data_IF_475880909201
#
_entry.id   IF_475880909201
#
_cell.length_a   1.000
_cell.length_b   1.000
_cell.length_c   1.000
_cell.angle_alpha   90.00
_cell.angle_beta   90.00
_cell.angle_gamma   90.00
#
_symmetry.space_group_name_H-M   'P 1'
#
loop_
_entity.id
_entity.type
_entity.pdbx_description
1 polymer ?
#
# COMPACT_ATOMS: atom_id res chain seq x y z
N UNK A 1 36.21 -14.15 76.80
CA UNK A 1 36.83 -15.16 75.75
C UNK A 1 36.48 -15.97 74.28
N UNK A 2 35.56 -14.81 73.93
CA UNK A 2 35.02 -14.72 72.32
C UNK A 2 35.20 -13.42 71.87
N UNK A 3 35.82 -13.00 71.67
CA UNK A 3 36.09 -11.22 71.09
C UNK A 3 37.06 -11.41 70.16
N UNK A 4 37.62 -12.85 69.53
CA UNK A 4 38.06 -12.59 68.36
C UNK A 4 37.34 -13.22 67.41
N UNK A 5 35.77 -13.64 68.06
CA UNK A 5 35.30 -14.31 66.57
C UNK A 5 34.21 -13.39 66.12
N UNK A 6 34.20 -13.13 65.12
CA UNK A 6 33.71 -12.35 64.09
C UNK A 6 32.14 -12.45 63.92
N UNK A 7 31.01 -11.52 63.77
CA UNK A 7 29.51 -12.12 63.55
C UNK A 7 29.61 -12.98 62.50
N UNK A 8 28.43 -14.36 63.15
CA UNK A 8 28.16 -14.96 62.03
C UNK A 8 29.37 -16.49 62.21
N UNK A 9 30.44 -16.31 63.13
CA UNK A 9 31.57 -16.89 63.04
C UNK A 9 30.81 -18.60 64.02
N UNK A 10 30.82 -19.72 63.29
CA UNK A 10 30.91 -20.91 64.35
C UNK A 10 31.46 -21.43 65.44
N UNK A 11 31.21 -21.68 66.90
CA UNK A 11 32.04 -21.93 67.77
C UNK A 11 32.07 -23.43 68.40
N UNK A 12 31.38 -24.06 67.72
CA UNK A 12 31.38 -25.55 67.78
C UNK A 12 30.08 -26.26 67.18
N UNK A 13 30.48 -27.48 66.88
CA UNK A 13 29.23 -28.57 66.16
C UNK A 13 29.71 -29.74 66.91
N UNK A 14 28.38 -30.04 67.39
CA UNK A 14 27.59 -31.31 68.07
C UNK A 14 26.42 -32.45 67.60
N UNK A 15 27.29 -33.29 66.66
CA UNK A 15 26.70 -34.57 66.22
C UNK A 15 26.01 -35.77 67.10
N UNK A 16 25.19 -36.12 66.66
CA UNK A 16 24.62 -37.31 67.43
C UNK A 16 23.90 -38.07 66.51
N UNK A 17 24.52 -39.50 66.50
CA UNK A 17 23.81 -40.60 65.18
C UNK A 17 23.68 -39.66 63.94
N UNK A 18 24.99 -39.17 63.58
CA UNK A 18 24.47 -38.31 61.63
C UNK A 18 25.71 -39.18 61.16
N UNK A 19 25.08 -40.05 59.97
CA UNK A 19 25.82 -40.48 59.29
C UNK A 19 27.07 -41.84 60.24
N UNK A 20 28.45 -41.55 59.83
CA UNK A 20 29.30 -42.42 60.74
C UNK A 20 29.99 -42.42 62.13
N UNK A 21 29.11 -40.61 62.34
CA UNK A 21 29.48 -40.57 63.83
C UNK A 21 27.71 -41.09 64.85
N UNK A 22 28.09 -41.48 65.86
CA UNK A 22 27.29 -41.93 66.74
C UNK A 22 27.49 -40.73 67.83
N UNK A 23 28.64 -39.70 68.08
CA UNK A 23 28.37 -38.91 68.89
C UNK A 23 29.78 -38.52 68.46
N UNK A 24 29.98 -37.06 68.11
CA UNK A 24 31.11 -36.37 68.32
C UNK A 24 30.85 -34.80 68.73
N UNK A 25 31.95 -33.83 69.13
CA UNK A 25 31.74 -32.47 69.54
C UNK A 25 33.03 -32.27 68.88
N UNK A 26 32.84 -30.30 68.13
CA UNK A 26 34.63 -29.97 67.52
C UNK A 26 34.08 -28.73 68.17
N UNK A 27 35.25 -28.05 68.27
CA UNK A 27 34.90 -26.49 68.53
C UNK A 27 35.97 -25.98 67.53
N UNK A 28 35.53 -24.86 67.11
CA UNK A 28 36.20 -23.89 66.13
C UNK A 28 37.41 -23.22 66.37
N UNK A 29 38.20 -22.60 66.20
CA UNK A 29 39.32 -21.59 65.75
C UNK A 29 38.39 -20.42 65.44
N UNK A 30 38.81 -19.27 65.75
CA UNK A 30 37.87 -18.11 65.08
C UNK A 30 38.80 -17.65 63.71
N UNK A 31 40.06 -18.36 62.85
CA UNK A 31 40.38 -17.95 62.13
C UNK A 31 40.50 -19.39 60.97
N UNK A 32 41.02 -20.14 61.26
CA UNK A 32 41.48 -21.09 60.37
C UNK A 32 41.39 -22.37 60.80
N UNK A 33 40.47 -23.43 60.61
CA UNK A 33 40.13 -24.97 61.17
C UNK A 33 40.84 -25.92 59.88
N UNK A 34 41.20 -26.78 59.94
CA UNK A 34 41.62 -27.78 59.83
C UNK A 34 41.28 -29.26 60.08
N UNK A 35 40.19 -29.76 59.11
CA UNK A 35 40.11 -31.18 59.47
C UNK A 35 40.70 -32.00 58.29
N UNK A 36 41.25 -32.85 59.23
CA UNK A 36 42.07 -34.18 58.45
C UNK A 36 41.93 -35.82 59.13
N UNK A 37 41.94 -36.34 58.43
CA UNK A 37 41.91 -37.95 58.70
C UNK A 37 41.79 -39.10 57.10
N UNK A 38 41.96 -40.41 57.38
CA UNK A 38 41.91 -40.74 56.47
C UNK A 38 40.59 -41.16 55.62
N UNK A 39 41.09 -41.67 54.62
CA UNK A 39 39.56 -41.45 54.20
C UNK A 39 38.58 -42.22 53.67
N UNK A 40 37.31 -42.13 54.14
CA UNK A 40 36.15 -42.78 54.79
C UNK A 40 36.33 -42.55 56.27
N UNK A 41 36.79 -41.60 56.86
CA UNK A 41 36.67 -41.32 58.77
C UNK A 41 35.76 -40.42 58.29
N UNK A 42 34.50 -39.65 57.58
CA UNK A 42 33.57 -38.85 57.84
C UNK A 42 34.02 -37.60 58.07
N UNK A 43 35.18 -36.77 57.33
CA UNK A 43 35.60 -35.65 56.77
C UNK A 43 34.26 -35.00 55.94
N UNK A 44 33.93 -35.30 55.01
CA UNK A 44 33.19 -34.76 54.09
C UNK A 44 31.42 -35.00 55.07
N UNK A 45 31.65 -36.28 55.58
CA UNK A 45 30.00 -35.61 56.60
C UNK A 45 29.90 -34.49 57.74
N UNK A 46 30.96 -33.38 58.07
CA UNK A 46 31.27 -32.72 58.81
C UNK A 46 30.70 -31.34 58.03
N UNK A 47 31.17 -31.61 56.82
CA UNK A 47 31.39 -30.56 56.19
C UNK A 47 29.44 -29.99 55.73
N UNK A 48 29.06 -31.75 55.42
CA UNK A 48 27.13 -32.01 55.13
C UNK A 48 26.87 -31.53 56.22
N UNK A 49 27.18 -32.00 57.35
CA UNK A 49 26.33 -31.47 58.42
C UNK A 49 26.34 -29.82 58.81
N UNK A 50 27.80 -29.45 58.75
CA UNK A 50 27.62 -27.66 58.52
C UNK A 50 26.52 -27.27 57.41
N UNK A 51 26.39 -27.43 56.15
CA UNK A 51 25.43 -27.52 55.03
C UNK A 51 24.15 -27.77 55.47
N UNK A 52 23.68 -28.96 56.11
CA UNK A 52 22.52 -28.79 56.70
C UNK A 52 22.14 -28.26 57.65
N UNK A 53 22.61 -27.71 58.70
CA UNK A 53 22.18 -26.45 59.87
C UNK A 53 22.18 -25.28 59.19
N UNK A 54 22.57 -24.87 58.44
CA UNK A 54 22.70 -23.63 57.97
C UNK A 54 21.66 -23.29 56.54
N UNK A 55 20.60 -24.59 56.65
CA UNK A 55 19.29 -24.71 55.41
C UNK A 55 19.74 -24.82 54.18
N UNK A 56 21.49 -25.42 54.11
CA UNK A 56 21.63 -26.21 52.76
C UNK A 56 20.50 -27.30 52.39
N UNK A 57 19.76 -27.48 50.86
CA UNK A 57 19.22 -28.26 50.60
C UNK A 57 20.31 -29.41 49.61
N UNK A 58 19.33 -30.89 50.23
CA UNK A 58 20.03 -31.95 49.86
C UNK A 58 20.73 -32.04 48.20
N UNK A 59 19.35 -31.19 47.25
CA UNK A 59 20.61 -30.99 46.19
C UNK A 59 21.94 -29.96 46.17
N UNK A 60 21.66 -28.98 46.89
CA UNK A 60 22.57 -28.18 47.34
C UNK A 60 24.45 -29.01 47.36
N UNK A 61 23.83 -29.72 48.29
CA UNK A 61 25.42 -30.69 48.71
C UNK A 61 25.60 -31.70 47.98
N UNK A 62 24.47 -32.50 47.27
CA UNK A 62 24.99 -33.19 45.58
C UNK A 62 24.65 -34.96 46.30
N UNK A 63 25.25 -34.89 47.47
CA UNK A 63 26.11 -36.15 47.61
C UNK A 63 24.36 -37.25 47.62
N UNK A 64 23.41 -37.54 48.08
CA UNK A 64 22.25 -37.68 48.49
C UNK A 64 21.23 -37.28 48.37
N UNK A 65 19.69 -38.06 47.70
CA UNK A 65 18.35 -37.02 47.54
C UNK A 65 17.61 -37.15 48.48
N UNK A 66 17.64 -38.36 49.95
CA UNK A 66 17.15 -38.58 51.04
C UNK A 66 17.65 -37.93 52.03
N UNK A 67 16.63 -36.98 52.88
CA UNK A 67 17.62 -36.80 54.43
C UNK A 67 17.82 -37.64 55.06
N UNK A 68 17.02 -39.05 55.06
CA UNK A 68 16.97 -40.02 55.75
C UNK A 68 18.57 -40.76 55.85
N UNK A 69 19.13 -40.85 54.94
CA UNK A 69 20.38 -41.24 54.44
C UNK A 69 21.29 -40.26 55.18
N UNK A 70 20.96 -39.09 55.78
CA UNK A 70 22.13 -38.71 56.81
C UNK A 70 21.95 -38.98 58.62
N UNK A 71 20.89 -39.89 58.93
CA UNK A 71 21.03 -40.71 59.44
C UNK A 71 21.55 -41.84 60.06
N UNK A 72 22.07 -42.19 60.95
CA UNK A 72 23.22 -43.46 60.92
C UNK A 72 21.93 -44.51 60.99
N UNK A 73 22.33 -45.62 60.26
CA UNK A 73 21.85 -47.14 60.10
C UNK A 73 21.15 -47.62 61.00
N UNK A 74 21.65 -47.74 62.51
CA UNK A 74 21.09 -48.20 63.74
C UNK A 74 20.79 -47.11 64.81
N UNK A 75 19.99 -45.95 63.83
CA UNK A 75 19.43 -45.27 65.03
C UNK A 75 17.84 -44.29 63.85
N UNK A 76 16.75 -43.99 64.77
CA UNK A 76 16.34 -43.64 64.23
C UNK A 76 15.80 -42.04 63.87
N UNK A 77 16.99 -41.47 64.56
CA UNK A 77 16.85 -39.91 64.60
C UNK A 77 18.45 -39.69 64.49
N UNK A 78 18.95 -38.53 64.11
CA UNK A 78 19.99 -37.81 64.15
C UNK A 78 19.66 -36.24 64.67
N UNK A 79 20.96 -35.41 65.09
CA UNK A 79 20.71 -34.11 66.19
C UNK A 79 22.26 -33.48 65.50
N UNK A 80 21.84 -32.36 64.68
CA UNK A 80 22.84 -31.35 64.53
C UNK A 80 22.80 -30.44 65.31
N UNK A 81 23.68 -30.01 66.22
CA UNK A 81 23.71 -28.82 66.86
C UNK A 81 24.92 -28.23 67.03
N UNK A 82 24.87 -26.38 66.64
CA UNK A 82 26.03 -25.42 66.03
C UNK A 82 25.73 -24.53 67.05
N UNK A 83 26.69 -23.67 67.86
CA UNK A 83 26.69 -22.65 68.48
C UNK A 83 27.58 -21.57 67.94
N UNK A 84 26.76 -20.83 67.32
CA UNK A 84 27.21 -19.43 66.64
C UNK A 84 27.51 -18.13 67.21
N UNK A 85 27.88 -16.91 66.94
CA UNK A 85 28.41 -15.67 67.37
C UNK A 85 27.48 -14.69 66.22
N UNK A 86 26.31 -14.07 67.00
CA UNK A 86 25.71 -13.18 66.15
C UNK A 86 25.39 -12.50 66.86
N UNK A 87 26.02 -10.84 66.73
CA UNK A 87 25.75 -9.29 67.65
C UNK A 87 26.27 -9.36 68.87
N UNK A 88 27.30 -10.13 69.26
CA UNK A 88 28.04 -10.49 70.69
C UNK A 88 27.23 -11.48 71.58
N UNK A 89 26.09 -12.09 70.85
CA UNK A 89 25.66 -13.08 71.62
C UNK A 89 26.17 -14.54 70.99
N UNK A 90 25.85 -15.34 71.74
CA UNK A 90 25.72 -16.92 71.00
C UNK A 90 24.03 -17.39 70.90
N UNK A 91 24.06 -17.96 69.71
CA UNK A 91 22.84 -18.83 69.62
C UNK A 91 23.04 -20.32 69.25
N UNK A 92 22.33 -20.94 69.76
CA UNK A 92 22.25 -22.30 69.89
C UNK A 92 21.21 -22.75 68.96
N UNK A 93 21.42 -23.38 67.58
CA UNK A 93 20.79 -23.88 66.24
C UNK A 93 20.98 -25.63 66.26
N UNK A 94 19.88 -25.96 66.19
CA UNK A 94 20.08 -27.66 66.42
C UNK A 94 18.35 -27.58 65.36
N UNK A 95 19.07 -28.64 64.39
CA UNK A 95 18.14 -29.75 63.69
C UNK A 95 18.22 -30.74 64.07
N UNK A 96 17.22 -31.51 63.92
CA UNK A 96 16.50 -33.17 64.09
C UNK A 96 15.74 -33.61 62.90
N UNK A 97 16.83 -34.81 62.58
CA UNK A 97 16.75 -35.51 61.20
C UNK A 97 16.12 -36.75 61.68
N UNK A 98 14.73 -37.40 60.87
CA UNK A 98 14.08 -38.11 61.75
C UNK A 98 14.12 -39.12 60.79
N UNK A 99 14.06 -40.62 60.48
CA UNK A 99 14.45 -41.56 59.42
C UNK A 99 12.61 -41.25 58.61
N UNK A 100 11.68 -41.92 59.63
CA UNK A 100 10.31 -42.13 59.09
C UNK A 100 10.05 -40.91 58.46
N UNK A 101 10.37 -40.00 58.77
CA UNK A 101 9.66 -38.58 58.02
C UNK A 101 10.29 -37.68 57.16
N UNK A 102 10.31 -37.22 56.18
CA UNK A 102 10.41 -36.37 55.13
C UNK A 102 10.91 -35.24 56.08
N UNK A 103 10.00 -35.12 57.02
CA UNK A 103 9.84 -33.88 58.03
C UNK A 103 11.04 -33.69 59.36
N UNK A 104 11.97 -32.60 59.33
CA UNK A 104 12.69 -32.34 59.84
C UNK A 104 12.38 -31.14 60.80
N UNK A 105 13.09 -31.39 61.92
CA UNK A 105 13.13 -30.30 62.85
C UNK A 105 13.62 -29.30 63.70
N UNK A 106 13.63 -27.75 63.29
CA UNK A 106 14.25 -26.47 63.39
C UNK A 106 14.37 -26.11 64.86
N UNK A 107 15.43 -25.63 65.89
CA UNK A 107 15.18 -25.06 66.69
C UNK A 107 16.37 -24.06 67.02
N UNK A 108 15.82 -22.86 67.55
CA UNK A 108 17.04 -21.82 67.35
C UNK A 108 16.78 -21.49 69.78
N UNK A 109 17.87 -21.42 70.24
CA UNK A 109 17.76 -21.79 71.34
C UNK A 109 16.94 -22.28 72.27
N UNK A 110 16.85 -23.78 71.54
CA UNK A 110 15.92 -24.98 72.02
C UNK A 110 14.20 -24.12 72.10
N UNK A 111 13.82 -23.18 70.99
CA UNK A 111 12.70 -23.24 70.88
C UNK A 111 12.30 -23.73 69.35
N UNK A 112 11.16 -24.38 69.32
CA UNK A 112 10.80 -24.86 67.94
C UNK A 112 10.16 -24.07 67.12
N UNK A 113 10.71 -24.15 65.75
CA UNK A 113 10.62 -23.22 64.73
C UNK A 113 9.97 -23.40 63.51
N UNK A 114 9.33 -23.01 62.75
CA UNK A 114 9.01 -23.02 61.76
C UNK A 114 10.18 -22.96 60.41
N UNK A 115 10.26 -23.78 59.51
CA UNK A 115 11.63 -23.95 58.62
C UNK A 115 11.59 -22.57 57.69
N UNK A 116 10.99 -21.66 57.57
CA UNK A 116 10.91 -20.34 56.90
C UNK A 116 11.89 -19.18 57.86
N UNK A 117 11.07 -19.40 59.29
CA UNK A 117 11.48 -18.34 60.50
C UNK A 117 13.02 -18.80 60.26
N UNK A 118 13.51 -20.33 60.26
CA UNK A 118 14.49 -20.44 60.90
C UNK A 118 15.73 -19.91 59.89
N UNK A 119 15.23 -20.28 58.48
CA UNK A 119 15.95 -19.94 57.44
C UNK A 119 16.07 -18.46 57.34
N UNK A 120 15.39 -17.45 57.39
CA UNK A 120 14.92 -15.85 57.78
C UNK A 120 16.73 -15.68 59.03
N UNK A 121 16.49 -16.50 59.51
CA UNK A 121 17.61 -16.47 60.84
C UNK A 121 18.77 -16.39 60.68
N UNK A 122 19.05 -17.59 59.45
CA UNK A 122 20.09 -17.86 59.06
C UNK A 122 20.60 -17.13 57.72
N UNK A 123 19.58 -16.31 56.89
CA UNK A 123 19.84 -15.61 56.19
C UNK A 123 20.78 -14.33 56.34
N UNK A 124 20.09 -14.01 58.16
CA UNK A 124 20.55 -12.48 58.39
C UNK A 124 21.74 -12.94 59.13
N UNK A 125 22.76 -14.42 59.31
CA UNK A 125 23.97 -14.08 59.75
C UNK A 125 25.29 -13.88 58.15
N UNK A 126 24.60 -13.61 56.56
CA UNK A 126 25.41 -13.78 55.56
C UNK A 126 25.97 -15.06 55.21
N UNK A 127 25.73 -15.88 55.55
CA UNK A 127 25.96 -17.78 55.32
C UNK A 127 24.55 -17.94 54.07
N UNK A 128 25.41 -18.29 52.74
CA UNK A 128 24.72 -19.03 51.81
C UNK A 128 25.28 -20.55 51.67
N UNK A 129 24.49 -21.35 51.86
CA UNK A 129 25.14 -22.64 51.31
C UNK A 129 24.85 -22.66 50.07
N UNK A 130 23.68 -22.27 48.80
CA UNK A 130 23.42 -22.55 47.91
C UNK A 130 24.82 -21.53 46.94
N UNK A 131 25.51 -21.17 47.25
CA UNK A 131 26.51 -19.99 46.60
C UNK A 131 28.08 -21.06 46.71
N UNK A 132 27.97 -21.28 45.84
CA UNK A 132 29.18 -21.78 45.64
C UNK A 132 30.92 -21.41 46.07
N UNK A 133 30.78 -20.07 46.12
CA UNK A 133 31.68 -19.03 46.35
C UNK A 133 32.15 -19.14 48.34
N UNK A 134 30.88 -19.48 48.61
CA UNK A 134 30.77 -19.82 50.32
C UNK A 134 31.26 -21.59 50.71
N UNK A 135 30.37 -22.43 50.05
CA UNK A 135 30.52 -23.44 50.16
C UNK A 135 30.71 -24.53 48.99
N UNK A 136 31.32 -24.80 49.16
CA UNK A 136 32.31 -25.75 47.73
C UNK A 136 32.36 -27.16 48.25
N UNK A 137 30.73 -27.97 47.95
CA UNK A 137 30.77 -29.13 47.94
C UNK A 137 31.48 -30.08 47.16
N UNK A 138 32.21 -31.44 47.60
CA UNK A 138 32.87 -31.80 46.96
C UNK A 138 32.78 -32.66 45.57
N UNK A 139 31.57 -32.77 45.62
CA UNK A 139 31.09 -33.00 44.09
C UNK A 139 30.40 -32.14 43.04
N UNK A 140 30.23 -31.32 43.56
CA UNK A 140 30.05 -29.77 43.03
C UNK A 140 31.29 -28.89 42.50
N UNK A 141 32.27 -29.18 43.13
CA UNK A 141 33.73 -28.92 42.52
C UNK A 141 34.32 -28.61 41.00
N UNK A 142 33.05 -29.56 39.90
CA UNK A 142 33.42 -29.32 38.76
C UNK A 142 32.81 -28.43 38.04
N UNK A 143 31.21 -28.31 38.60
CA UNK A 143 30.28 -27.13 38.33
C UNK A 143 30.91 -26.00 38.28
N UNK A 144 31.94 -25.69 39.37
CA UNK A 144 32.40 -24.13 40.30
C UNK A 144 33.26 -23.96 39.40
N UNK A 145 34.51 -25.38 38.46
CA UNK A 145 35.76 -24.85 37.42
C UNK A 145 34.82 -24.36 36.25
N UNK A 146 33.45 -24.95 35.79
CA UNK A 146 32.55 -24.85 34.42
C UNK A 146 31.99 -23.36 34.02
N UNK A 147 32.25 -22.69 35.91
CA UNK A 147 31.49 -21.23 35.96
C UNK A 147 31.94 -20.23 34.87
N UNK A 148 31.53 -19.62 34.03
CA UNK A 148 31.90 -18.06 33.50
C UNK A 148 32.25 -17.06 34.36
N UNK A 149 33.39 -16.15 34.26
CA UNK A 149 34.02 -15.31 34.91
C UNK A 149 32.78 -14.23 35.15
N UNK A 150 31.57 -14.05 34.23
CA UNK A 150 30.37 -13.04 34.74
C UNK A 150 29.51 -14.02 35.97
N UNK A 151 29.42 -15.08 35.94
CA UNK A 151 28.84 -15.90 36.58
C UNK A 151 29.42 -15.90 38.23
N UNK A 152 30.59 -16.40 37.96
CA UNK A 152 31.65 -16.13 39.36
C UNK A 152 31.71 -14.82 39.91
N UNK A 153 31.39 -13.69 39.29
CA UNK A 153 31.58 -12.70 39.96
C UNK A 153 30.13 -12.03 40.42
N UNK A 154 28.54 -13.01 40.09
CA UNK A 154 27.65 -12.86 40.54
C UNK A 154 27.93 -13.35 41.55
N UNK A 155 28.28 -14.74 41.72
CA UNK A 155 28.38 -15.53 43.01
C UNK A 155 28.80 -15.05 43.73
N UNK A 156 30.31 -13.98 43.94
CA UNK A 156 31.10 -13.55 44.77
C UNK A 156 30.54 -12.35 45.12
N UNK A 157 29.64 -11.34 44.59
CA UNK A 157 28.73 -10.41 44.45
C UNK A 157 28.13 -10.97 46.03
N UNK A 158 26.78 -11.89 45.60
CA UNK A 158 25.79 -12.11 46.48
C UNK A 158 26.74 -12.94 47.72
N UNK A 159 27.33 -13.65 48.02
CA UNK A 159 28.25 -13.46 48.78
C UNK A 159 28.46 -12.68 49.63
N UNK A 160 28.64 -11.22 49.32
CA UNK A 160 29.14 -9.98 50.26
C UNK A 160 28.09 -9.52 50.79
N UNK A 161 28.19 -9.07 51.86
CA UNK A 161 26.53 -8.04 52.64
C UNK A 161 26.32 -6.77 51.89
N UNK A 162 27.14 -6.62 50.86
CA UNK A 162 26.86 -5.39 50.11
C UNK A 162 26.08 -5.32 48.64
N UNK A 163 24.67 -5.17 49.00
CA UNK A 163 24.06 -5.53 47.37
C UNK A 163 23.77 -4.35 46.49
N UNK A 164 24.97 -2.94 46.90
CA UNK A 164 24.73 -2.11 46.38
C UNK A 164 25.37 -2.20 44.55
N UNK A 165 25.92 -3.20 44.43
CA UNK A 165 26.76 -3.15 43.61
C UNK A 165 25.87 -4.37 42.85
N UNK A 166 25.03 -5.15 43.06
CA UNK A 166 24.35 -6.23 42.21
C UNK A 166 23.12 -4.86 41.50
N UNK A 167 22.27 -4.26 42.85
CA UNK A 167 21.29 -3.44 42.11
C UNK A 167 21.54 -2.41 40.99
N UNK A 168 23.20 -2.06 41.61
CA UNK A 168 23.16 -1.51 39.99
C UNK A 168 23.78 -2.00 38.91
N UNK A 169 24.03 -3.17 38.88
CA UNK A 169 24.33 -4.35 37.93
C UNK A 169 23.39 -4.69 37.10
N UNK A 170 21.88 -4.91 37.96
CA UNK A 170 20.11 -4.64 37.29
C UNK A 170 19.99 -3.71 37.10
N UNK A 171 20.22 -3.04 37.07
CA UNK A 171 19.65 -0.74 37.01
C UNK A 171 20.49 -0.89 35.46
N UNK A 172 21.90 -1.81 35.47
CA UNK A 172 23.15 -1.48 34.39
C UNK A 172 22.10 -2.71 33.01
N UNK A 173 21.75 -3.59 33.69
CA UNK A 173 21.35 -4.30 32.32
C UNK A 173 19.55 -4.27 31.97
N UNK A 174 18.80 -3.18 32.93
CA UNK A 174 17.85 -2.37 32.81
C UNK A 174 17.90 -1.46 31.74
N UNK A 175 18.80 -0.49 31.52
CA UNK A 175 19.67 0.52 30.72
C UNK A 175 19.95 -0.03 29.29
N UNK A 176 20.60 -1.71 29.80
CA UNK A 176 21.02 -1.97 28.30
C UNK A 176 19.81 -2.39 27.58
N UNK A 177 19.00 -3.38 28.22
CA UNK A 177 17.51 -3.52 27.81
C UNK A 177 16.57 -2.41 26.99
N UNK A 178 16.81 -1.08 27.49
CA UNK A 178 15.93 0.34 27.35
C UNK A 178 16.63 0.44 26.08
N UNK A 179 18.20 0.70 25.83
CA UNK A 179 18.60 1.21 24.50
C UNK A 179 18.51 0.48 23.34
N UNK A 180 18.28 -1.17 23.60
CA UNK A 180 18.04 -1.98 22.34
C UNK A 180 16.49 -1.23 21.59
N UNK A 181 15.50 -1.13 23.05
CA UNK A 181 14.35 -0.96 22.37
C UNK A 181 14.48 0.55 21.82
N UNK A 182 15.08 1.63 22.19
CA UNK A 182 15.28 3.01 22.15
C UNK A 182 16.17 2.58 20.59
N UNK A 183 16.57 2.00 20.14
CA UNK A 183 17.50 1.78 18.89
C UNK A 183 16.75 1.42 18.00
N UNK A 184 15.87 -0.42 18.24
CA UNK A 184 14.77 -0.32 17.42
C UNK A 184 13.94 0.58 16.71
N UNK A 185 13.22 1.33 18.01
CA UNK A 185 12.44 2.65 17.53
C UNK A 185 12.94 3.76 16.67
N UNK A 186 13.99 4.05 16.92
CA UNK A 186 14.72 5.02 15.78
C UNK A 186 14.86 4.65 14.29
N UNK A 187 15.08 3.39 14.71
CA UNK A 187 15.25 2.66 13.11
C UNK A 187 13.55 2.29 12.53
N UNK A 188 12.96 2.30 13.11
CA UNK A 188 11.44 2.23 12.72
C UNK A 188 10.85 3.42 12.28
N UNK A 189 11.35 4.44 12.71
CA UNK A 189 11.07 6.15 13.15
C UNK A 189 11.88 6.76 11.52
N UNK A 190 13.36 6.26 12.05
CA UNK A 190 13.96 6.75 10.70
C UNK A 190 13.23 6.48 9.09
N UNK A 191 12.61 5.08 9.19
CA UNK A 191 11.77 4.08 7.64
C UNK A 191 10.69 5.08 7.79
N UNK A 192 10.03 4.99 8.65
CA UNK A 192 8.75 5.99 8.69
C UNK A 192 8.79 7.66 8.22
N UNK A 193 10.13 8.08 8.54
CA UNK A 193 10.34 9.50 8.00
C UNK A 193 10.68 9.41 6.63
N UNK A 194 11.52 8.41 5.66
CA UNK A 194 11.70 8.28 4.72
C UNK A 194 10.59 7.93 3.40
N UNK A 195 10.01 6.94 3.92
CA UNK A 195 8.55 6.73 3.17
C UNK A 195 7.71 7.77 3.34
N UNK A 196 7.64 8.49 4.00
CA UNK A 196 6.70 10.17 3.79
C UNK A 196 7.59 11.17 3.30
N UNK A 197 8.77 11.66 3.31
CA UNK A 197 9.58 12.30 2.56
C UNK A 197 9.37 12.04 1.22
N UNK A 198 9.23 10.47 0.44
CA UNK A 198 9.20 10.26 -0.22
C UNK A 198 7.65 10.62 -1.04
N UNK A 199 6.45 10.07 -0.58
CA UNK A 199 5.39 10.34 -0.62
C UNK A 199 5.14 11.76 -0.55
N UNK A 200 5.53 12.51 0.11
CA UNK A 200 5.38 14.03 -0.34
C UNK A 200 6.04 14.43 -1.43
N UNK A 201 7.40 13.72 -1.45
CA UNK A 201 8.13 14.41 -2.98
C UNK A 201 7.36 14.23 -3.95
N UNK A 202 5.91 12.93 -4.33
CA UNK A 202 5.52 12.63 -5.26
C UNK A 202 4.09 13.65 -5.56
N UNK A 203 3.80 13.83 -3.82
CA UNK A 203 2.55 14.74 -4.11
C UNK A 203 3.05 16.11 -4.53
N UNK A 204 3.61 16.68 -4.36
CA UNK A 204 4.70 18.16 -4.58
C UNK A 204 4.43 18.28 -6.17
N UNK A 205 5.00 16.73 -6.86
CA UNK A 205 5.01 16.50 -7.98
C UNK A 205 3.70 17.16 -8.88
N UNK A 206 2.76 16.15 -8.43
CA UNK A 206 1.46 15.64 -8.84
C UNK A 206 0.33 17.15 -8.08
N UNK A 207 1.12 17.99 -7.68
CA UNK A 207 0.33 19.32 -7.16
C UNK A 207 1.26 20.86 -8.46
N UNK A 208 1.85 20.38 -8.80
CA UNK A 208 3.25 20.94 -9.92
C UNK A 208 1.82 20.70 -11.23
N UNK A 209 1.94 19.90 -11.47
CA UNK A 209 1.20 19.26 -12.73
C UNK A 209 -0.33 19.69 -12.74
N UNK A 210 -1.24 19.37 -11.92
CA UNK A 210 -2.05 20.03 -11.00
C UNK A 210 -2.36 21.51 -11.47
N UNK A 211 -1.24 22.67 -10.83
CA UNK A 211 -1.35 24.07 -11.32
C UNK A 211 -1.19 24.11 -12.52
N UNK A 212 -0.25 23.62 -13.25
CA UNK A 212 -0.12 23.88 -14.79
C UNK A 212 -1.29 23.49 -16.05
N UNK A 213 -1.78 22.34 -15.07
CA UNK A 213 -3.29 22.25 -15.94
C UNK A 213 -4.19 22.89 -15.55
N UNK A 214 -4.31 23.70 -14.56
CA UNK A 214 -5.57 24.81 -13.93
C UNK A 214 -5.05 25.98 -14.95
N UNK A 215 -4.12 26.26 -15.27
CA UNK A 215 -3.37 27.53 -16.02
C UNK A 215 -3.77 27.29 -17.49
N UNK A 216 -3.37 26.11 -17.87
CA UNK A 216 -4.00 25.45 -19.07
C UNK A 216 -5.29 25.86 -19.56
N UNK A 217 -6.03 25.14 -18.38
CA UNK A 217 -7.26 25.53 -18.93
C UNK A 217 -8.27 26.80 -18.88
N UNK A 218 -7.68 27.53 -17.73
CA UNK A 218 -7.76 29.30 -17.91
C UNK A 218 -7.55 29.66 -19.15
N UNK A 219 -5.88 29.45 -19.65
CA UNK A 219 -5.83 30.08 -21.20
C UNK A 219 -6.75 29.51 -22.32
N UNK A 220 -7.30 27.85 -22.18
CA UNK A 220 -7.90 27.23 -23.22
C UNK A 220 -9.51 28.38 -22.98
N UNK A 221 -9.96 28.13 -21.57
CA UNK A 221 -11.26 29.23 -21.63
C UNK A 221 -11.07 30.62 -22.25
N UNK A 222 -9.95 31.35 -21.98
CA UNK A 222 -10.07 32.49 -22.96
C UNK A 222 -10.04 32.69 -24.07
N UNK A 223 -8.82 31.75 -24.61
CA UNK A 223 -9.26 31.64 -26.46
C UNK A 223 -10.08 31.14 -26.60
N UNK A 224 -11.44 30.23 -26.08
CA UNK A 224 -12.82 29.73 -26.07
C UNK A 224 -13.06 30.99 -26.28
N UNK A 225 -13.48 31.85 -25.44
CA UNK A 225 -14.04 33.55 -25.50
C UNK A 225 -13.62 34.22 -26.29
N UNK A 226 -12.65 34.45 -26.59
CA UNK A 226 -11.50 34.80 -27.80
C UNK A 226 -11.91 35.17 -29.20
N UNK A 227 -11.87 33.15 -29.67
CA UNK A 227 -12.45 32.99 -30.92
C UNK A 227 -13.98 32.87 -30.77
N UNK A 228 -15.46 33.20 -29.80
CA UNK A 228 -16.51 33.18 -30.00
C UNK A 228 -16.81 35.58 -30.34
N UNK A 229 -15.90 35.73 -29.89
CA UNK A 229 -15.86 37.26 -30.09
C UNK A 229 -15.20 37.71 -31.51
N UNK A 230 -14.25 36.80 -32.40
CA UNK A 230 -13.58 37.03 -32.94
C UNK A 230 -14.83 37.00 -34.68
N UNK A 231 -15.83 35.59 -34.19
CA UNK A 231 -16.65 35.07 -34.94
C UNK A 231 -18.04 35.97 -35.12
N UNK A 232 -18.34 36.97 -33.86
CA UNK A 232 -19.06 38.12 -33.43
C UNK A 232 -18.68 38.84 -34.09
N UNK A 233 -17.82 39.25 -34.21
CA UNK A 233 -17.04 40.61 -34.99
C UNK A 233 -17.34 40.10 -36.35
N UNK A 234 -16.65 39.00 -36.96
CA UNK A 234 -16.75 39.09 -38.54
C UNK A 234 -18.40 38.87 -39.32
N UNK A 235 -18.97 38.35 -38.20
CA UNK A 235 -20.62 38.65 -38.53
C UNK A 235 -20.77 39.72 -38.19
N UNK A 236 -20.67 41.00 -37.60
CA UNK A 236 -21.07 41.99 -37.24
C UNK A 236 -20.57 42.99 -38.51
N UNK A 237 -19.36 42.47 -39.19
CA UNK A 237 -18.68 43.12 -40.42
C UNK A 237 -19.08 43.06 -41.42
N UNK A 238 -19.89 41.25 -41.80
CA UNK A 238 -20.70 40.88 -42.92
C UNK A 238 -22.28 41.74 -42.69
N UNK A 239 -22.93 41.94 -41.27
CA UNK A 239 -23.71 42.83 -40.90
C UNK A 239 -24.00 44.12 -41.42
N UNK A 240 -22.67 44.69 -40.82
CA UNK A 240 -22.36 46.41 -41.34
C UNK A 240 -22.55 46.61 -43.12
N UNK A 241 -21.69 45.49 -43.81
CA UNK A 241 -21.60 45.42 -45.61
C UNK A 241 -23.04 45.28 -45.61
N UNK A 242 -23.68 44.49 -45.60
CA UNK A 242 -24.75 44.18 -45.49
C UNK A 242 -26.34 45.66 -45.26
N UNK A 243 -26.33 45.92 -43.93
CA UNK A 243 -26.71 47.38 -44.03
C UNK A 243 -26.13 48.48 -44.87
N UNK A 244 -24.94 48.45 -45.19
CA UNK A 244 -24.55 49.58 -45.85
C UNK A 244 -25.20 49.41 -47.34
N UNK A 245 -25.18 48.49 -47.90
CA UNK A 245 -25.85 47.87 -49.02
C UNK A 245 -27.52 48.24 -49.24
N UNK A 246 -27.99 48.01 -47.58
CA UNK A 246 -29.55 47.89 -48.12
C UNK A 246 -29.60 49.72 -48.07
N UNK A 247 -28.61 50.65 -47.59
CA UNK A 247 -28.92 52.10 -47.64
C UNK A 247 -28.45 52.41 -48.78
N UNK A 248 -27.57 52.04 -49.57
CA UNK A 248 -27.64 52.36 -51.25
C UNK A 248 -28.84 51.86 -51.70
N UNK A 249 -29.09 50.67 -51.63
CA UNK A 249 -30.33 50.67 -52.30
C UNK A 249 -31.59 50.94 -52.23
N UNK A 250 -31.46 51.35 -50.84
CA UNK A 250 -32.89 52.39 -50.20
C UNK A 250 -32.81 53.58 -50.85
N UNK A 251 -31.61 54.27 -51.41
CA UNK A 251 -31.11 55.87 -51.48
C UNK A 251 -31.33 55.76 -53.11
N UNK A 252 -31.10 54.19 -53.86
CA UNK A 252 -31.36 53.92 -55.32
C UNK A 252 -32.90 54.35 -55.47
N UNK A 253 -33.56 53.58 -54.76
CA UNK A 253 -34.95 53.57 -54.95
C UNK A 253 -35.79 54.77 -54.81
N UNK A 254 -35.42 55.24 -53.60
CA UNK A 254 -35.43 57.08 -53.22
C UNK A 254 -35.40 57.73 -54.72
N UNK A 255 -34.17 57.60 -55.12
CA UNK A 255 -33.87 58.18 -56.49
C UNK A 255 -34.75 57.65 -57.63
N UNK A 256 -34.99 56.72 -57.95
CA UNK A 256 -36.05 56.37 -59.12
C UNK A 256 -37.30 56.61 -58.62
N UNK A 257 -37.77 56.69 -57.33
CA UNK A 257 -39.38 57.15 -56.93
C UNK A 257 -38.92 58.56 -57.19
N UNK A 258 -38.26 59.27 -57.48
CA UNK A 258 -38.13 60.71 -57.50
C UNK A 258 -38.19 60.77 -59.09
N UNK A 259 -37.29 60.36 -59.77
CA UNK A 259 -37.36 59.97 -61.07
C UNK A 259 -38.97 59.33 -62.02
N UNK A 260 -39.69 58.67 -61.32
CA UNK A 260 -40.46 57.93 -61.65
C UNK A 260 -41.53 58.95 -61.30
N UNK A 261 -41.79 59.85 -59.85
CA UNK A 261 -42.67 61.15 -59.59
C UNK A 261 -42.44 62.12 -60.63
N UNK A 262 -41.36 62.78 -61.13
CA UNK A 262 -40.98 63.06 -62.81
C UNK A 262 -41.70 63.46 -63.72
N UNK A 263 -41.54 61.86 -63.99
CA UNK A 263 -42.15 61.10 -65.08
C UNK A 263 -43.68 61.49 -65.17
N UNK A 264 -44.13 61.12 -63.71
CA UNK A 264 -45.18 60.58 -63.53
C UNK A 264 -46.04 62.46 -63.65
N UNK A 265 -45.70 63.53 -63.09
CA UNK A 265 -45.78 65.12 -63.23
C UNK A 265 -45.75 65.24 -65.20
N UNK A 266 -44.85 64.68 -65.55
CA UNK A 266 -44.45 65.04 -66.90
C UNK A 266 -45.66 64.07 -67.73
N UNK A 267 -46.12 62.95 -67.47
CA UNK A 267 -47.18 62.01 -67.69
C UNK A 267 -48.56 63.03 -67.72
N UNK A 268 -49.24 63.98 -66.42
CA UNK A 268 -50.07 64.42 -65.89
C UNK A 268 -50.19 65.34 -66.45
N UNK A 269 -49.19 66.72 -67.18
CA UNK A 269 -48.69 67.73 -67.85
C UNK A 269 -48.83 67.31 -69.20
N UNK A 270 -49.11 66.64 -70.13
CA UNK A 270 -48.81 65.61 -71.40
C UNK A 270 -50.71 65.33 -71.40
N UNK A 271 -50.74 64.82 -70.20
CA UNK A 271 -52.44 64.85 -70.53
C UNK A 271 -53.54 66.03 -70.18
N UNK A 272 -52.75 67.16 -70.05
CA UNK A 272 -53.69 68.33 -69.71
C UNK A 272 -53.85 69.07 -71.20
N UNK A 273 -53.20 68.85 -72.13
CA UNK A 273 -52.93 69.45 -73.69
C UNK A 273 -53.52 68.76 -74.34
N UNK A 274 -54.55 69.81 -75.34
CA UNK A 274 -55.86 69.02 -75.78
C UNK A 274 -55.67 68.35 -76.87
N UNK A 275 -54.39 68.20 -77.62
CA UNK A 275 -53.82 67.09 -78.31
C UNK A 275 -53.76 65.69 -78.00
N UNK A 276 -53.92 65.30 -76.94
CA UNK A 276 -53.88 64.26 -76.55
C UNK A 276 -55.29 63.34 -76.26
N UNK A 277 -56.36 64.33 -76.16
CA UNK A 277 -57.52 63.79 -76.03
C UNK A 277 -58.04 62.37 -77.24
N UNK A 278 -58.17 63.34 -78.36
CA UNK A 278 -58.14 62.68 -80.13
C UNK A 278 -57.41 61.51 -79.75
N UNK A 279 -55.78 61.72 -79.52
CA UNK A 279 -54.80 60.79 -80.10
C UNK A 279 -55.49 59.41 -79.18
N UNK A 280 -55.88 59.94 -77.97
CA UNK A 280 -56.38 58.67 -76.95
C UNK A 280 -57.86 57.93 -77.82
N UNK A 281 -58.74 58.23 -78.56
CA UNK A 281 -59.72 58.23 -78.91
C UNK A 281 -59.14 57.53 -79.93
N UNK A 282 -58.40 57.60 -80.72
CA UNK A 282 -57.77 57.15 -82.19
C UNK A 282 -57.12 56.13 -81.97
N UNK A 283 -56.43 55.84 -80.08
CA UNK A 283 -55.78 54.22 -79.40
C UNK A 283 -56.79 53.94 -79.55
N UNK A 284 -58.32 54.19 -78.73
CA UNK A 284 -59.37 53.23 -77.95
C UNK A 284 -59.80 52.47 -79.23
N UNK A 285 -59.58 53.25 -80.61
CA UNK A 285 -60.49 52.69 -81.77
C UNK A 285 -59.34 51.47 -82.26
N UNK A 286 -58.28 51.74 -82.53
CA UNK A 286 -56.90 50.44 -82.80
C UNK A 286 -56.90 49.65 -81.42
N UNK A 287 -57.17 50.13 -80.43
CA UNK A 287 -57.16 48.73 -79.58
C UNK A 287 -58.28 48.03 -79.94
N UNK A 288 -59.55 48.29 -80.07
CA UNK A 288 -60.61 47.42 -80.39
C UNK A 288 -60.53 46.36 -81.67
N UNK A 289 -59.63 47.37 -82.72
CA UNK A 289 -59.61 46.54 -84.04
C UNK A 289 -58.47 45.46 -84.15
N UNK A 290 -57.54 45.82 -83.25
CA UNK A 290 -56.27 44.78 -82.66
C UNK A 290 -56.88 43.52 -81.82
N UNK A 291 -58.39 43.85 -80.61
CA UNK A 291 -58.40 42.64 -80.28
C UNK A 291 -59.79 41.63 -81.21
N UNK A 292 -60.02 42.28 -82.16
CA UNK A 292 -60.24 41.70 -82.93
C UNK A 292 -59.51 40.88 -84.33
N UNK A 293 -58.64 41.45 -84.50
CA UNK A 293 -57.29 40.79 -85.34
C UNK A 293 -56.58 39.49 -84.18
N UNK A 294 -56.32 39.97 -82.80
CA UNK A 294 -55.60 38.69 -81.75
C UNK A 294 -57.22 37.14 -82.05
N UNK A 295 -58.43 37.83 -81.92
CA UNK A 295 -59.35 36.54 -81.72
C UNK A 295 -59.01 35.86 -83.30
N UNK A 296 -59.31 36.55 -84.51
CA UNK A 296 -58.67 35.84 -85.72
C UNK A 296 -57.36 34.99 -86.06
N UNK A 297 -56.71 35.76 -85.07
CA UNK A 297 -55.39 35.23 -85.11
C UNK A 297 -54.54 33.91 -84.02
N UNK A 298 -55.87 33.63 -83.32
CA UNK A 298 -56.42 32.65 -82.36
C UNK A 298 -57.08 31.46 -82.88
N UNK A 299 -57.96 31.91 -83.95
CA UNK A 299 -58.38 30.85 -84.52
C UNK A 299 -57.34 29.97 -85.83
N UNK A 300 -56.86 31.07 -86.25
CA UNK A 300 -55.81 30.76 -87.26
C UNK A 300 -54.55 29.88 -86.16
N UNK A 301 -54.30 29.82 -85.39
CA UNK A 301 -53.37 29.31 -84.37
C UNK A 301 -53.77 28.00 -84.21
N UNK A 302 -55.21 27.75 -83.95
CA UNK A 302 -55.70 26.73 -83.53
C UNK A 302 -55.96 25.62 -84.77
N UNK A 303 -55.96 26.14 -85.89
CA UNK A 303 -55.93 25.64 -87.34
C UNK A 303 -54.52 25.34 -87.61
N UNK A 304 -53.37 25.75 -87.66
CA UNK A 304 -52.00 25.96 -87.49
C UNK A 304 -51.75 24.09 -86.55
N UNK A 305 -52.29 24.24 -85.29
CA UNK A 305 -52.25 23.59 -84.29
C UNK A 305 -53.09 21.94 -84.97
N UNK A 306 -53.72 21.91 -85.58
CA UNK A 306 -54.33 20.99 -86.05
C UNK A 306 -53.37 20.39 -87.37
N UNK A 307 -52.52 21.23 -88.02
CA UNK A 307 -51.83 20.99 -89.08
C UNK A 307 -51.09 20.23 -88.63
N UNK A 308 -50.05 20.58 -87.70
CA UNK A 308 -48.67 19.97 -86.91
C UNK A 308 -49.06 18.94 -86.36
N UNK A 309 -50.33 18.28 -85.44
CA UNK A 309 -50.85 17.28 -85.58
C UNK A 309 -50.78 16.15 -86.66
N UNK A 310 -50.93 16.78 -87.76
CA UNK A 310 -51.26 15.88 -88.80
C UNK A 310 -50.18 15.46 -89.93
N UNK A 311 -49.33 16.58 -89.05
CA UNK A 311 -47.60 16.11 -89.97
C UNK A 311 -46.83 15.58 -89.09
N UNK A 312 -47.23 15.53 -87.84
CA UNK A 312 -46.74 13.92 -86.81
C UNK A 312 -46.97 12.42 -87.18
N UNK A 313 -47.95 12.47 -87.63
CA UNK A 313 -48.56 11.38 -87.94
C UNK A 313 -47.79 10.88 -89.08
N UNK A 314 -47.73 12.26 -89.83
CA UNK A 314 -47.01 11.67 -91.60
C UNK A 314 -45.44 11.59 -91.41
N UNK A 315 -44.85 11.77 -90.62
CA UNK A 315 -43.29 11.74 -89.76
C UNK A 315 -43.41 10.05 -88.83
N UNK A 316 -44.53 9.58 -88.53
CA UNK A 316 -44.72 8.25 -87.91
C UNK A 316 -44.91 7.27 -89.15
N UNK A 317 -45.45 7.84 -90.11
CA UNK A 317 -45.26 6.61 -91.23
C UNK A 317 -44.28 6.61 -92.12
N UNK A 318 -43.59 7.54 -92.18
CA UNK A 318 -42.16 7.56 -92.65
C UNK A 318 -40.91 6.89 -92.50
N UNK A 319 -41.00 7.32 -91.05
CA UNK A 319 -40.22 6.11 -90.17
C UNK A 319 -40.70 4.45 -89.79
N UNK A 320 -41.79 4.08 -90.20
CA UNK A 320 -41.76 2.66 -90.88
C UNK A 320 -41.36 2.34 -92.25
N UNK A 321 -41.64 2.83 -93.29
CA UNK A 321 -41.40 3.26 -94.06
C UNK A 321 -39.64 2.89 -94.61
N UNK A 322 -38.80 3.69 -93.82
CA UNK A 322 -37.14 3.71 -93.61
C UNK A 322 -37.03 2.36 -93.12
N UNK A 323 -37.53 1.93 -91.78
CA UNK A 323 -37.33 0.59 -91.69
C UNK A 323 -37.51 -0.93 -92.70
N UNK A 324 -38.42 -0.29 -92.59
CA UNK A 324 -38.76 -1.47 -93.68
C UNK A 324 -37.65 -1.46 -95.32
N UNK A 325 -37.11 -0.64 -95.63
CA UNK A 325 -36.12 -0.35 -96.31
C UNK A 325 -34.64 -0.86 -96.16
N UNK A 326 -34.48 -0.71 -94.45
CA UNK A 326 -33.01 -1.16 -94.22
C UNK A 326 -33.29 -2.58 -94.00
N UNK A 327 -34.84 -2.95 -94.25
CA UNK A 327 -34.23 -4.84 -93.93
C UNK A 327 -34.07 -5.30 -95.14
N UNK A 328 -34.42 -4.41 -96.31
CA UNK A 328 -34.37 -5.04 -97.68
C UNK A 328 -33.05 -4.10 -98.20
N UNK A 329 -32.28 -3.71 -97.63
CA UNK A 329 -30.61 -3.63 -97.70
C UNK A 329 -29.88 -4.31 -97.02
N UNK A 330 -30.37 -5.03 -95.62
CA UNK A 330 -29.87 -6.28 -95.33
C UNK A 330 -29.70 -7.58 -96.04
N UNK A 331 -30.72 -7.98 -96.66
CA UNK A 331 -31.33 -8.90 -97.04
C UNK A 331 -30.66 -8.70 -98.80
N UNK A 332 -30.01 -7.46 -99.24
CA UNK A 332 -29.31 -7.53 -100.50
C UNK A 332 -28.17 -7.48 -100.09
N UNK A 333 -27.75 -7.15 -99.00
CA UNK A 333 -26.25 -7.24 -98.60
C UNK A 333 -26.07 -8.82 -97.93
N UNK A 334 -26.91 -9.57 -97.80
CA UNK A 334 -26.92 -11.10 -97.55
C UNK A 334 -26.34 -11.81 -98.95
N UNK A 335 -27.01 -11.38 -99.94
CA UNK A 335 -27.11 -11.79 -101.42
C UNK A 335 -25.25 -11.69 -101.69
N UNK A 336 -24.75 -10.64 -102.02
CA UNK A 336 -23.71 -9.98 -101.92
C UNK A 336 -22.78 -10.82 -101.27
N UNK A 337 -22.82 -11.05 -100.19
CA UNK A 337 -21.96 -11.98 -99.42
C UNK A 337 -22.01 -13.30 -99.20
N UNK A 338 -22.71 -13.89 -99.83
CA UNK A 338 -23.03 -15.60 -100.40
C UNK A 338 -22.41 -15.32 -102.10
N UNK A 339 -22.57 -14.53 -102.73
CA UNK A 339 -22.28 -14.53 -104.04
C UNK A 339 -20.82 -14.32 -103.94
N UNK A 340 -20.05 -12.87 -103.08
CA UNK A 340 -18.59 -13.11 -102.89
C UNK A 340 -18.19 -14.89 -102.34
N UNK A 341 -18.82 -15.04 -101.34
CA UNK A 341 -18.00 -16.47 -100.62
C UNK A 341 -17.65 -17.60 -102.20
N UNK A 342 -18.41 -17.59 -102.95
CA UNK A 342 -18.52 -18.59 -103.60
C UNK A 342 -17.78 -17.95 -104.79
N UNK A 343 -17.35 -16.68 -104.97
CA UNK A 343 -16.03 -16.65 -105.69
C UNK A 343 -14.47 -16.12 -105.61
N UNK A 344 -14.15 -17.12 -103.96
CA UNK A 344 -13.53 -17.10 -103.27
C UNK A 344 -12.23 -18.59 -102.46
N UNK A 345 -13.24 -19.34 -103.06
CA UNK A 345 -12.52 -20.14 -103.84
C UNK A 345 -11.87 -20.55 -104.48
N UNK A 346 -10.62 -20.43 -104.32
CA UNK A 346 -9.59 -21.12 -105.24
C UNK A 346 -8.93 -22.07 -104.80
N UNK A 347 -8.94 -23.24 -105.04
CA UNK A 347 -7.79 -24.75 -104.73
C UNK A 347 -6.74 -24.10 -105.55
N UNK A 348 -5.76 -24.41 -104.35
CA UNK A 348 -4.36 -24.54 -104.94
C UNK A 348 -3.75 -25.88 -103.85
N UNK A 349 -4.32 -27.11 -105.03
CA UNK A 349 -2.91 -28.27 -104.64
C UNK A 349 -1.39 -27.78 -104.29
N UNK A 350 -0.43 -28.31 -103.61
CA UNK A 350 0.55 -29.08 -103.85
C UNK A 350 1.41 -28.93 -102.61
N UNK A 351 1.67 -30.93 -102.81
CA UNK A 351 2.72 -31.12 -102.34
C UNK A 351 3.43 -31.52 -100.91
N UNK A 352 2.90 -32.92 -100.30
CA UNK A 352 3.52 -34.13 -100.41
C UNK A 352 5.38 -33.20 -99.61
N UNK A 353 5.36 -33.92 -98.24
CA UNK A 353 6.55 -34.77 -98.48
C UNK A 353 6.58 -35.17 -96.75
N UNK A 354 6.40 -36.86 -96.75
CA UNK A 354 6.82 -37.77 -95.63
C UNK A 354 6.40 -37.98 -94.60
#
# INVERSE_FOLDING_TARGET
MYESYKDGSILSLKLENFQTYKHIELFFHPSLNFIAGPNGSGKSSIANAIALIFCGNTSSIGKTKNISEYVNFNSMEAKIEVQIKRKDKIYFLKRVLKRDTKKTNFYINNVLKKENEYCEFVSGLGIDIDNLCMFLPQEKVSEFSSLSSEELLIHALNSQPDKSILATIDKLNSFKSEKVKLNSDILQVKKTKEGITEIVANLCKDAEKLKEKNILEEKIKNIRIKKKWLNYELISEEYKNIKSKITEYKKTIEEKEKEVNKIEEKIKEFNELKESKKLNEEKIQIKNMNNEIYQSLTLIKNQIKKTELLEIDKKGLENKKDNRKSELENLKNKIIETEKKISSIKIEEIRKNI
#
